data_IF_818093429841
#
_entry.id   IF_818093429841
#
_cell.length_a   1.000
_cell.length_b   1.000
_cell.length_c   1.000
_cell.angle_alpha   90.00
_cell.angle_beta   90.00
_cell.angle_gamma   90.00
#
_symmetry.space_group_name_H-M   'P 1'
#
loop_
_entity.id
_entity.type
_entity.pdbx_description
1 polymer ?
#
# COMPACT_ATOMS: atom_id res chain seq x y z
N UNK A 1 1.06 16.87 11.43
CA UNK A 1 0.65 16.46 10.66
C UNK A 1 1.54 15.37 9.42
N UNK A 2 2.46 15.97 8.97
CA UNK A 2 3.45 15.05 8.50
C UNK A 2 3.53 13.41 9.02
N UNK A 3 3.74 13.01 10.15
CA UNK A 3 4.16 11.98 10.53
C UNK A 3 2.59 11.17 10.32
N UNK A 4 1.84 11.32 10.89
CA UNK A 4 0.27 10.37 10.57
C UNK A 4 0.06 10.02 9.00
N UNK A 5 0.46 11.16 8.46
CA UNK A 5 0.51 10.60 6.60
C UNK A 5 1.23 10.00 6.28
N UNK A 6 2.28 9.99 6.78
CA UNK A 6 3.56 8.92 6.58
C UNK A 6 3.11 7.42 7.30
N UNK A 7 2.97 7.23 8.86
CA UNK A 7 2.08 6.04 8.93
C UNK A 7 1.13 5.48 8.04
N UNK A 8 0.32 6.41 8.08
CA UNK A 8 -0.60 6.03 7.20
C UNK A 8 -0.96 5.69 5.60
N UNK A 9 0.62 5.91 4.93
CA UNK A 9 0.95 5.96 3.40
C UNK A 9 1.92 4.51 3.87
N UNK A 10 2.62 4.44 4.71
CA UNK A 10 3.34 3.09 4.87
C UNK A 10 2.40 2.01 5.48
N UNK A 11 1.40 2.63 6.05
CA UNK A 11 0.06 1.21 6.48
C UNK A 11 -0.44 1.30 5.10
N UNK A 12 -0.56 2.02 4.22
CA UNK A 12 -1.55 1.33 3.07
C UNK A 12 -1.05 0.53 1.84
N UNK A 13 0.36 1.16 1.95
CA UNK A 13 1.89 0.48 1.12
C UNK A 13 1.68 -0.92 1.43
N UNK A 14 1.63 -1.34 2.52
CA UNK A 14 2.57 -2.48 3.40
C UNK A 14 0.49 -2.98 3.27
N UNK A 15 -0.54 -2.73 3.46
CA UNK A 15 -1.66 -3.56 2.93
C UNK A 15 -1.92 -3.70 2.10
N UNK A 16 -1.68 -3.05 1.00
CA UNK A 16 -1.60 -3.63 -0.26
C UNK A 16 -0.91 -4.65 -0.84
N UNK A 17 0.26 -4.52 -0.34
CA UNK A 17 1.25 -5.68 -0.36
C UNK A 17 1.30 -6.92 -0.18
N UNK A 18 0.73 -6.89 1.23
CA UNK A 18 0.92 -8.01 2.37
C UNK A 18 -0.79 -8.99 2.17
N UNK A 19 -1.64 -7.42 1.93
CA UNK A 19 -3.30 -8.27 2.30
C UNK A 19 -3.97 -8.51 1.17
N UNK A 20 -3.43 -7.48 0.25
CA UNK A 20 -4.08 -7.44 -1.24
C UNK A 20 -3.71 -9.05 -2.01
N UNK A 21 -2.33 -9.84 -2.50
CA UNK A 21 -2.60 -11.10 -2.49
C UNK A 21 -2.91 -12.00 -1.37
N UNK A 22 -3.26 -11.83 -0.50
CA UNK A 22 -4.04 -13.03 0.72
C UNK A 22 -5.63 -12.77 0.22
N UNK A 23 -6.01 -11.85 0.24
CA UNK A 23 -7.64 -11.39 -0.47
C UNK A 23 -7.72 -11.92 -2.17
N UNK A 24 -6.66 -11.82 -2.78
CA UNK A 24 -6.66 -12.43 -4.34
C UNK A 24 -6.80 -13.62 -4.10
N UNK A 25 -5.79 -14.55 -3.14
CA UNK A 25 -5.45 -15.77 -3.29
C UNK A 25 -7.19 -16.70 -2.93
N UNK A 26 -7.43 -15.64 -1.69
CA UNK A 26 -8.90 -16.15 -0.73
C UNK A 26 -10.41 -15.77 -1.77
N UNK A 27 -10.49 -14.83 -2.98
CA UNK A 27 -11.16 -15.07 -3.84
C UNK A 27 -10.71 -15.58 -5.03
N UNK A 28 -9.72 -16.21 -5.30
CA UNK A 28 -9.07 -17.37 -6.35
C UNK A 28 -9.90 -18.52 -5.80
N UNK A 29 -9.87 -18.79 -4.77
CA UNK A 29 -10.37 -20.04 -4.06
C UNK A 29 -11.91 -20.34 -3.93
N UNK A 30 -12.43 -18.94 -3.67
CA UNK A 30 -13.89 -19.31 -3.88
C UNK A 30 -14.26 -19.82 -4.81
N UNK A 31 -13.60 -18.54 -5.99
CA UNK A 31 -14.14 -18.33 -7.27
C UNK A 31 -13.90 -20.29 -7.43
N UNK A 32 -12.97 -20.73 -7.57
CA UNK A 32 -12.99 -22.23 -8.16
C UNK A 32 -13.90 -23.01 -7.52
N UNK A 33 -14.24 -22.56 -5.76
CA UNK A 33 -15.30 -24.12 -5.20
C UNK A 33 -16.61 -23.02 -6.06
N UNK A 34 -16.96 -22.14 -6.11
CA UNK A 34 -18.46 -21.66 -6.72
C UNK A 34 -18.16 -22.24 -8.27
N UNK A 35 -17.34 -22.61 -9.29
CA UNK A 35 -17.23 -23.41 -10.73
C UNK A 35 -17.63 -24.53 -10.44
N UNK A 36 -17.62 -24.82 -9.51
CA UNK A 36 -17.67 -26.48 -9.32
C UNK A 36 -19.32 -26.63 -8.80
N UNK A 37 -20.06 -24.94 -8.07
CA UNK A 37 -21.47 -25.60 -8.41
C UNK A 37 -22.37 -25.06 -9.41
N UNK A 38 -23.61 -24.97 -9.31
CA UNK A 38 -24.33 -24.75 -9.67
C UNK A 38 -24.57 -23.00 -10.09
N UNK A 39 -23.98 -22.43 -9.26
CA UNK A 39 -23.56 -20.89 -8.82
C UNK A 39 -22.50 -20.80 -10.14
N UNK A 40 -22.02 -21.16 -11.18
CA UNK A 40 -20.94 -21.04 -11.99
C UNK A 40 -20.90 -19.98 -12.95
N UNK A 41 -22.09 -19.66 -13.40
CA UNK A 41 -22.52 -18.62 -14.07
C UNK A 41 -22.36 -16.97 -13.28
N UNK A 42 -22.18 -17.34 -12.01
CA UNK A 42 -22.38 -15.88 -11.05
C UNK A 42 -20.77 -15.51 -11.32
N UNK A 43 -19.84 -16.41 -11.72
CA UNK A 43 -18.65 -15.86 -11.52
C UNK A 43 -16.98 -16.13 -12.69
N UNK A 44 -17.86 -17.34 -13.61
CA UNK A 44 -17.59 -17.19 -15.16
C UNK A 44 -17.95 -16.31 -16.06
N UNK A 45 -18.13 -15.04 -15.88
CA UNK A 45 -18.45 -13.83 -16.88
C UNK A 45 -17.50 -13.12 -16.98
N UNK A 46 -17.72 -12.95 -18.29
CA UNK A 46 -16.59 -12.07 -19.05
C UNK A 46 -16.57 -10.47 -18.21
N UNK A 47 -17.73 -10.38 -17.41
CA UNK A 47 -17.84 -9.20 -16.46
C UNK A 47 -16.92 -8.85 -15.43
N UNK A 48 -16.69 -10.06 -14.89
CA UNK A 48 -16.20 -10.30 -13.52
C UNK A 48 -14.50 -10.86 -13.88
N UNK A 49 -14.48 -11.11 -14.94
CA UNK A 49 -12.71 -11.41 -15.27
C UNK A 49 -12.14 -9.99 -16.19
N UNK A 50 -13.23 -8.79 -16.42
CA UNK A 50 -13.03 -7.93 -16.99
C UNK A 50 -12.70 -6.99 -15.41
N UNK A 51 -13.51 -6.91 -14.33
CA UNK A 51 -13.65 -6.50 -13.11
C UNK A 51 -12.31 -6.38 -12.36
N UNK A 52 -12.16 -7.54 -12.17
CA UNK A 52 -10.74 -8.25 -12.00
C UNK A 52 -8.98 -8.04 -12.51
N UNK A 53 -9.36 -7.69 -13.77
CA UNK A 53 -8.24 -7.30 -14.28
C UNK A 53 -7.97 -5.72 -14.17
N UNK A 54 -9.26 -5.03 -14.28
CA UNK A 54 -9.55 -3.53 -13.80
C UNK A 54 -9.11 -3.32 -12.11
N UNK A 55 -9.55 -4.12 -11.65
CA UNK A 55 -8.82 -3.93 -10.26
C UNK A 55 -7.76 -4.57 -9.53
N UNK A 56 -6.82 -4.84 -10.83
CA UNK A 56 -5.47 -5.47 -10.23
C UNK A 56 -4.44 -4.19 -11.03
N UNK A 57 -5.17 -3.30 -12.23
CA UNK A 57 -3.95 -2.50 -12.85
C UNK A 57 -4.62 -0.94 -11.56
N UNK A 58 -5.76 -1.16 -10.85
CA UNK A 58 -5.97 0.28 -10.01
C UNK A 58 -5.05 -0.49 -9.32
N UNK A 59 -4.30 -1.10 -8.65
CA UNK A 59 -3.67 -1.59 -7.45
C UNK A 59 -2.84 -1.08 -7.93
N UNK A 60 -2.37 -1.69 -8.70
CA UNK A 60 -0.51 -1.60 -9.49
C UNK A 60 -0.59 0.51 -9.81
N UNK A 61 -1.26 0.62 -10.32
CA UNK A 61 -1.01 2.11 -10.08
C UNK A 61 -1.36 3.14 -8.91
N UNK A 62 -2.26 2.50 -8.25
CA UNK A 62 -1.85 3.15 -6.77
C UNK A 62 -0.80 2.62 -5.90
N UNK A 63 -0.28 1.35 -6.06
CA UNK A 63 1.33 0.99 -5.51
C UNK A 63 2.44 1.91 -6.12
N UNK A 64 2.10 2.17 -7.60
CA UNK A 64 3.18 3.10 -8.25
C UNK A 64 3.34 4.49 -7.44
N UNK A 65 1.78 4.91 -8.14
CA UNK A 65 1.61 6.37 -6.93
C UNK A 65 2.35 6.74 -5.32
N UNK A 66 1.95 5.65 -4.64
CA UNK A 66 1.88 6.37 -3.08
C UNK A 66 3.60 5.91 -3.31
N UNK A 67 4.45 4.77 -4.02
CA UNK A 67 5.59 4.59 -3.91
C UNK A 67 6.31 6.06 -3.81
N UNK A 68 5.74 6.18 -5.82
CA UNK A 68 6.52 7.50 -6.49
C UNK A 68 6.54 9.03 -4.63
N UNK A 69 5.06 9.13 -4.17
CA UNK A 69 4.90 9.80 -3.37
C UNK A 69 5.50 10.05 -2.23
N UNK A 70 6.19 8.14 -1.35
CA UNK A 70 7.00 7.52 -0.76
C UNK A 70 8.70 8.34 -0.93
N UNK A 71 8.81 7.95 -2.08
CA UNK A 71 10.45 8.59 -2.69
C UNK A 71 10.39 10.49 -2.48
N UNK A 72 9.40 10.42 -3.14
CA UNK A 72 9.74 12.53 -3.31
C UNK A 72 9.58 12.97 -1.44
N UNK A 73 8.58 12.41 -0.91
CA UNK A 73 8.85 13.17 0.64
C UNK A 73 9.80 12.94 1.10
N UNK A 74 10.73 11.25 1.05
CA UNK A 74 12.06 10.93 1.86
C UNK A 74 12.70 12.10 1.86
N UNK A 75 13.68 12.61 0.58
CA UNK A 75 14.73 13.72 0.61
C UNK A 75 14.20 14.83 1.70
N UNK A 76 13.30 15.24 1.73
CA UNK A 76 12.44 16.52 2.65
C UNK A 76 12.56 16.10 3.93
N UNK A 77 12.29 14.67 4.06
CA UNK A 77 11.90 14.13 5.87
C UNK A 77 13.55 13.83 6.18
N UNK A 78 14.36 13.04 5.50
CA UNK A 78 15.55 13.46 6.02
C UNK A 78 16.70 14.34 6.00
N UNK A 79 16.52 15.57 5.12
CA UNK A 79 16.95 17.05 5.35
C UNK A 79 16.23 17.64 7.20
N UNK A 80 14.92 17.15 7.01
CA UNK A 80 14.65 17.67 8.49
C UNK A 80 15.21 16.97 9.65
N UNK A 81 14.96 15.70 9.69
CA UNK A 81 15.62 15.10 10.64
C UNK A 81 17.13 14.67 11.11
N UNK A 82 17.78 15.23 9.80
CA UNK A 82 19.37 16.14 10.19
C UNK A 82 19.28 17.55 11.00
N UNK A 83 18.93 18.28 10.69
CA UNK A 83 18.77 19.54 10.96
C UNK A 83 18.04 19.28 12.93
N UNK A 84 16.71 18.25 13.13
CA UNK A 84 16.32 17.40 14.42
C UNK A 84 17.74 17.22 15.23
N UNK A 85 18.15 16.45 14.32
CA UNK A 85 19.65 15.60 15.31
C UNK A 85 20.44 16.80 15.55
N UNK A 86 20.80 17.48 14.63
CA UNK A 86 22.03 18.26 14.73
C UNK A 86 21.45 19.42 15.76
N UNK A 87 20.05 20.39 15.91
CA UNK A 87 19.60 20.75 16.86
C UNK A 87 19.88 19.91 18.58
N UNK A 88 19.40 18.97 18.35
CA UNK A 88 19.56 17.81 19.51
C UNK A 88 21.16 17.60 20.11
N UNK A 89 22.07 17.39 19.45
CA UNK A 89 23.10 17.69 19.48
C UNK A 89 23.58 18.45 19.91
N UNK A 90 23.70 20.01 19.44
CA UNK A 90 23.76 21.21 19.65
C UNK A 90 22.95 21.47 21.29
N UNK A 91 21.85 21.21 21.94
CA UNK A 91 21.42 21.26 23.05
C UNK A 91 21.83 20.02 24.21
N UNK A 92 22.05 18.96 23.64
CA UNK A 92 22.79 18.07 24.43
C UNK A 92 24.61 18.68 24.82
N UNK A 93 25.01 19.37 23.99
CA UNK A 93 26.18 20.05 24.30
C UNK A 93 26.60 21.49 25.02
N UNK A 94 25.36 22.15 24.82
CA UNK A 94 25.02 23.55 25.76
C UNK A 94 24.61 22.96 27.63
N UNK A 95 24.08 21.35 27.85
CA UNK A 95 24.13 20.93 28.61
C UNK A 95 24.71 20.28 30.02
N UNK A 96 26.08 20.11 28.88
CA UNK A 96 27.36 19.58 29.46
C UNK A 96 28.31 20.58 30.30
#
# INVERSE_FOLDING_TARGET
MARVTRIALDLTLVSLSKVGPAVTKLWYCAKTAIKNTRAKRLVCNPIVDKAEVALDKLKDVAVTLLTKLRDHQLPRELKYLEKEIEKIKCRIHEKK
#
